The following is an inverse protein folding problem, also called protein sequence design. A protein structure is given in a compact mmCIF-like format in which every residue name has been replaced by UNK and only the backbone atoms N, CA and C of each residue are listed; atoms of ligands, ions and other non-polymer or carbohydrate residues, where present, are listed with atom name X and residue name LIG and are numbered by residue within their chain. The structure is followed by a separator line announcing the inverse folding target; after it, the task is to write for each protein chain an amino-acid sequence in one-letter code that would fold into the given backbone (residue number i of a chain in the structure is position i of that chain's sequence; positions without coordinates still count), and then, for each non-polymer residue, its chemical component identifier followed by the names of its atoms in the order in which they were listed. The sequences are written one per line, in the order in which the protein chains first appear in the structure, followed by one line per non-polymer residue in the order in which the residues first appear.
data_IF_486669104265
#
_entry.id   IF_486669104265
#
_cell.length_a   1.000
_cell.length_b   1.000
_cell.length_c   1.000
_cell.angle_alpha   90.00
_cell.angle_beta   90.00
_cell.angle_gamma   90.00
#
_symmetry.space_group_name_H-M   'P 1'
#
loop_
_entity.id
_entity.type
_entity.pdbx_description
1 polymer ?
#
# COMPACT_ATOMS: atom_id res chain seq x y z
N UNK A 1 1.46 0.99 23.89
CA UNK A 1 0.93 0.60 22.40
C UNK A 1 -0.62 0.65 22.79
N UNK A 2 -0.38 1.86 21.83
CA UNK A 2 -2.14 2.02 21.77
C UNK A 2 -2.90 1.02 20.81
N UNK A 3 -3.96 0.69 21.24
CA UNK A 3 -4.78 -0.21 20.13
C UNK A 3 -5.00 -0.21 18.87
N UNK A 4 -4.05 -0.57 17.50
CA UNK A 4 -4.49 0.45 16.24
C UNK A 4 -6.08 0.14 16.19
N UNK A 5 -6.56 -1.10 16.62
CA UNK A 5 -8.34 -0.72 16.36
C UNK A 5 -9.04 0.21 16.89
N UNK A 6 -8.52 0.73 17.97
CA UNK A 6 -9.40 2.29 18.03
C UNK A 6 -9.38 3.54 17.06
N UNK A 7 -8.30 3.19 15.65
CA UNK A 7 -8.24 3.97 14.57
C UNK A 7 -9.18 2.95 13.79
N UNK A 8 -10.12 2.11 13.77
CA UNK A 8 -10.16 1.49 12.46
C UNK A 8 -11.76 2.60 12.22
N UNK A 9 -11.70 2.70 10.62
CA UNK A 9 -12.74 3.15 10.32
C UNK A 9 -14.51 2.55 10.49
N UNK A 10 -14.92 3.11 11.17
CA UNK A 10 -16.50 2.48 11.47
C UNK A 10 -17.08 2.40 10.07
N UNK A 11 -17.96 1.23 10.23
CA UNK A 11 -19.17 1.49 8.94
C UNK A 11 -20.03 2.22 8.59
N UNK A 12 -20.56 2.48 9.79
CA UNK A 12 -21.57 3.60 10.21
C UNK A 12 -21.46 4.69 9.39
N UNK A 13 -19.71 5.21 10.16
CA UNK A 13 -19.45 6.50 9.22
C UNK A 13 -18.83 6.90 8.05
N UNK A 14 -18.72 5.64 7.74
CA UNK A 14 -17.95 5.41 6.10
C UNK A 14 -19.17 5.79 5.13
N UNK A 15 -19.62 5.08 5.81
CA UNK A 15 -21.12 5.13 4.82
C UNK A 15 -21.90 6.62 5.34
N UNK A 16 -22.15 6.88 6.13
CA UNK A 16 -22.31 8.54 6.15
C UNK A 16 -21.88 9.53 5.34
N UNK A 17 -20.35 9.66 5.68
CA UNK A 17 -19.09 9.99 4.79
C UNK A 17 -19.48 10.26 3.29
N UNK A 18 -19.82 9.15 3.01
CA UNK A 18 -19.62 8.55 1.70
C UNK A 18 -20.85 8.97 0.71
N UNK A 19 -22.18 8.74 1.59
CA UNK A 19 -23.04 9.33 0.88
C UNK A 19 -23.22 10.57 0.81
N UNK A 20 -22.85 11.84 1.93
CA UNK A 20 -23.02 12.87 2.07
C UNK A 20 -21.56 13.71 0.97
N UNK A 21 -20.70 13.54 0.94
CA UNK A 21 -19.57 13.89 -0.17
C UNK A 21 -19.65 13.36 -1.62
N UNK A 22 -20.59 12.03 -2.22
CA UNK A 22 -20.23 11.72 -3.02
C UNK A 22 -19.22 11.09 -3.75
N UNK A 23 -18.06 11.17 -2.54
CA UNK A 23 -16.56 10.84 -3.29
C UNK A 23 -16.80 9.33 -4.38
N UNK A 24 -15.72 9.57 -5.05
CA UNK A 24 -15.70 8.26 -6.24
C UNK A 24 -14.66 7.06 -5.19
N UNK A 25 -13.83 7.83 -4.39
CA UNK A 25 -12.81 6.91 -3.35
C UNK A 25 -12.46 7.35 -2.14
N UNK A 26 -12.83 6.63 -0.88
CA UNK A 26 -12.44 6.55 0.33
C UNK A 26 -11.63 5.71 1.04
N UNK A 27 -10.31 6.29 1.43
CA UNK A 27 -9.61 5.40 2.08
C UNK A 27 -9.82 5.38 3.30
N UNK A 28 -9.60 4.26 3.95
CA UNK A 28 -10.47 3.64 5.26
C UNK A 28 -9.07 2.89 5.99
N UNK A 29 -9.43 2.43 7.02
CA UNK A 29 -8.32 2.29 8.44
C UNK A 29 -9.14 0.72 9.11
N UNK A 30 -7.97 -0.14 8.70
CA UNK A 30 -8.60 -1.21 9.38
C UNK A 30 -7.28 -2.71 8.96
N UNK A 31 -5.94 -1.71 9.78
CA UNK A 31 -4.80 -2.27 10.18
C UNK A 31 -3.68 -2.09 9.83
N UNK A 32 -3.53 -0.82 8.59
CA UNK A 32 -2.60 0.01 8.46
C UNK A 32 -2.21 1.07 8.91
N UNK A 33 -1.23 1.98 8.77
CA UNK A 33 -0.55 2.85 9.18
C UNK A 33 0.87 3.29 8.11
N UNK A 34 0.98 4.87 7.68
CA UNK A 34 2.07 4.95 6.95
C UNK A 34 3.24 4.85 7.90
N UNK A 35 4.25 4.25 6.19
CA UNK A 35 5.62 4.48 6.82
C UNK A 35 6.32 2.98 6.86
N UNK A 36 7.28 3.04 7.84
CA UNK A 36 7.59 1.59 8.33
C UNK A 36 7.56 1.56 9.14
N UNK A 37 6.98 -0.11 9.18
CA UNK A 37 6.61 -0.99 10.22
C UNK A 37 7.54 -1.30 10.68
N UNK A 38 7.44 -1.49 12.83
CA UNK A 38 8.59 -2.00 13.52
C UNK A 38 8.23 -3.54 13.65
N UNK A 39 6.86 -3.81 13.36
CA UNK A 39 6.93 -5.45 12.80
C UNK A 39 5.59 -5.55 11.84
N UNK A 40 5.77 -6.53 11.38
CA UNK A 40 4.74 -6.54 10.05
C UNK A 40 3.04 -6.28 10.46
N UNK A 41 2.38 -5.81 9.83
CA UNK A 41 1.06 -5.44 10.53
C UNK A 41 0.02 -6.89 9.90
N UNK A 42 -1.24 -6.82 10.98
CA UNK A 42 -2.25 -7.70 10.31
C UNK A 42 -3.38 -6.83 10.17
N UNK A 43 -3.69 -7.21 8.96
CA UNK A 43 -5.08 -6.46 8.49
C UNK A 43 -6.54 -7.07 9.04
N UNK A 44 -7.55 -6.26 9.56
CA UNK A 44 -8.97 -7.30 9.96
C UNK A 44 -9.65 -7.06 8.54
N UNK A 45 -9.46 -8.27 7.58
CA UNK A 45 -10.48 -8.18 6.35
C UNK A 45 -11.78 -8.33 6.71
N UNK A 46 -12.39 -9.03 8.25
CA UNK A 46 -13.78 -9.05 8.13
C UNK A 46 -14.47 -7.46 8.01
N UNK A 47 -13.14 -6.48 8.78
CA UNK A 47 -13.58 -5.29 8.94
C UNK A 47 -13.68 -4.54 7.05
N UNK A 48 -13.05 -5.13 6.51
CA UNK A 48 -12.57 -4.59 4.81
C UNK A 48 -14.14 -5.15 4.42
N UNK A 49 -14.81 -6.36 4.66
CA UNK A 49 -16.35 -6.99 4.37
C UNK A 49 -17.42 -6.35 4.59
N UNK A 50 -17.41 -5.34 6.10
CA UNK A 50 -18.17 -4.62 6.74
C UNK A 50 -18.30 -3.41 6.47
N UNK A 51 -17.17 -2.69 5.64
CA UNK A 51 -16.92 -1.78 4.87
C UNK A 51 -17.32 -1.46 3.55
N UNK A 52 -17.44 -2.85 3.27
CA UNK A 52 -17.78 -2.78 1.71
C UNK A 52 -19.29 -2.93 1.73
N UNK A 53 -19.72 -3.43 2.54
CA UNK A 53 -21.48 -3.85 2.75
C UNK A 53 -22.32 -2.37 2.98
N UNK A 54 -21.53 -1.60 3.81
CA UNK A 54 -22.25 -0.33 4.06
C UNK A 54 -21.66 0.66 2.52
N UNK A 55 -20.69 0.99 2.51
CA UNK A 55 -20.16 1.74 1.77
C UNK A 55 -20.90 1.55 0.01
N UNK A 56 -21.66 2.55 -0.28
CA UNK A 56 -22.20 2.86 -1.84
C UNK A 56 -21.28 2.09 -2.66
N UNK A 57 -21.95 1.24 -3.39
CA UNK A 57 -20.91 0.29 -5.06
C UNK A 57 -20.17 1.52 -5.60
N UNK A 58 -20.83 2.72 -6.01
CA UNK A 58 -20.09 3.59 -6.67
C UNK A 58 -18.57 4.30 -6.49
N UNK A 59 -18.64 4.02 -4.82
CA UNK A 59 -17.36 4.49 -4.13
C UNK A 59 -16.25 3.80 -4.01
N UNK A 60 -15.26 4.04 -4.17
CA UNK A 60 -13.92 2.74 -4.22
C UNK A 60 -13.48 2.77 -3.03
N UNK A 61 -13.16 1.30 -2.21
CA UNK A 61 -12.65 1.59 -0.95
C UNK A 61 -10.91 1.34 -1.42
N UNK A 62 -10.27 2.42 -0.84
CA UNK A 62 -8.54 2.78 -0.92
C UNK A 62 -7.86 2.07 0.71
N UNK A 63 -6.81 1.31 0.23
CA UNK A 63 -6.06 0.96 1.40
C UNK A 63 -4.24 1.99 1.12
N UNK A 64 -4.20 2.59 1.88
CA UNK A 64 -3.10 3.08 2.60
C UNK A 64 -2.24 2.75 3.47
N UNK A 65 -0.74 2.47 3.29
CA UNK A 65 0.08 2.07 3.82
C UNK A 65 0.46 0.34 3.27
N UNK A 66 0.80 0.06 2.46
CA UNK A 66 0.58 -1.38 1.89
C UNK A 66 1.82 -1.48 1.85
N UNK A 67 2.31 -0.50 2.08
CA UNK A 67 4.32 -1.09 2.15
C UNK A 67 4.47 -1.62 3.28
N UNK A 68 5.01 -3.33 3.23
CA UNK A 68 5.37 -3.80 4.29
C UNK A 68 4.39 -4.64 5.09
N UNK A 69 3.45 -4.69 4.19
CA UNK A 69 2.04 -5.71 4.40
C UNK A 69 2.59 -6.97 3.77
N UNK A 70 2.22 -8.32 4.23
CA UNK A 70 2.42 -9.17 3.80
C UNK A 70 1.48 -9.19 2.49
N UNK A 71 1.68 -9.69 1.29
CA UNK A 71 0.89 -10.18 -0.05
C UNK A 71 -0.38 -10.17 0.10
N UNK A 72 -0.30 -11.45 0.60
CA UNK A 72 -1.15 -12.27 0.79
C UNK A 72 -2.32 -11.78 1.70
N UNK A 73 -2.25 -10.94 2.75
CA UNK A 73 -3.07 -10.19 3.34
C UNK A 73 -3.24 -8.68 2.26
N UNK A 74 -2.68 -8.15 1.81
CA UNK A 74 -3.32 -7.43 0.52
C UNK A 74 -3.96 -7.79 -0.29
N UNK A 75 -3.77 -8.96 -0.89
CA UNK A 75 -4.70 -9.99 -1.86
C UNK A 75 -5.92 -10.17 -1.42
N UNK A 76 -6.31 -10.53 0.25
CA UNK A 76 -7.49 -10.83 0.94
C UNK A 76 -7.84 -9.44 1.19
N UNK A 77 -7.69 -8.41 1.62
CA UNK A 77 -8.37 -7.02 1.37
C UNK A 77 -8.31 -6.71 0.01
N UNK A 78 -7.95 -7.00 -1.03
CA UNK A 78 -8.51 -6.97 -2.67
C UNK A 78 -9.84 -7.96 -2.45
N UNK A 79 -9.59 -9.07 -2.73
CA UNK A 79 -10.73 -9.94 -2.52
C UNK A 79 -12.04 -9.57 -1.61
N UNK A 80 -11.62 -9.03 -0.51
CA UNK A 80 -12.82 -8.26 0.23
C UNK A 80 -13.65 -7.30 -0.48
N UNK A 81 -13.02 -6.36 -1.20
CA UNK A 81 -13.62 -5.50 -1.94
C UNK A 81 -12.39 -3.85 -1.56
N UNK A 82 -11.36 -4.33 -1.52
CA UNK A 82 -10.23 -3.01 -1.79
C UNK A 82 -10.12 -3.03 -3.10
N UNK A 83 -10.10 -1.62 -3.44
CA UNK A 83 -10.30 -1.33 -5.41
C UNK A 83 -9.33 -0.66 -5.69
N UNK A 84 -8.28 0.08 -4.51
CA UNK A 84 -7.18 0.53 -4.72
C UNK A 84 -6.29 0.42 -3.67
N UNK A 85 -4.71 0.69 -3.99
CA UNK A 85 -4.29 -0.06 -2.48
C UNK A 85 -2.39 1.31 -3.06
N UNK A 86 -2.32 1.85 -2.45
CA UNK A 86 -0.85 2.54 -1.71
C UNK A 86 0.23 2.18 -1.59
N UNK A 87 1.28 2.26 -2.38
CA UNK A 87 2.63 1.21 -2.18
C UNK A 87 3.79 2.38 -2.42
N UNK A 88 4.34 2.69 -1.60
CA UNK A 88 5.98 3.33 -1.91
C UNK A 88 7.01 3.07 -0.57
N UNK A 89 6.53 3.20 0.70
CA UNK A 89 8.18 3.54 1.52
C UNK A 89 8.91 2.17 1.08
N UNK A 90 8.79 1.25 1.03
CA UNK A 90 9.40 -0.47 0.81
C UNK A 90 10.20 -0.02 -0.41
N UNK A 91 9.53 0.55 -1.36
CA UNK A 91 10.44 0.43 -2.60
C UNK A 91 11.25 1.40 -2.21
N UNK A 92 10.78 2.79 -2.06
CA UNK A 92 11.77 4.00 -1.76
C UNK A 92 13.25 3.64 -1.01
N UNK A 93 12.46 2.89 0.00
CA UNK A 93 13.64 2.33 0.75
C UNK A 93 14.80 1.27 0.29
N UNK A 94 14.14 0.60 -0.51
CA UNK A 94 15.11 -0.83 -1.17
C UNK A 94 15.60 0.09 -2.73
N UNK A 95 15.27 0.80 -3.32
CA UNK A 95 16.08 1.91 -4.31
C UNK A 95 16.92 2.64 -3.35
N UNK A 96 16.83 3.07 -2.54
CA UNK A 96 17.74 3.75 -1.89
C UNK A 96 19.11 3.14 -1.49
N UNK A 97 19.37 2.11 -0.80
CA UNK A 97 19.51 0.89 -0.93
C UNK A 97 21.07 0.70 -1.99
N UNK A 98 19.90 0.18 -2.94
CA UNK A 98 20.60 -0.29 -4.39
C UNK A 98 21.13 0.82 -5.04
N UNK A 99 20.95 2.47 -4.95
CA UNK A 99 21.99 3.42 -5.12
C UNK A 99 22.77 3.38 -4.50
N UNK A 100 23.19 3.39 -2.80
CA UNK A 100 24.30 3.45 -2.14
C UNK A 100 25.03 2.71 -2.40
N UNK A 101 24.69 1.53 -2.97
CA UNK A 101 25.40 -0.32 -2.97
C UNK A 101 25.82 -0.17 -4.44
N UNK A 102 25.33 0.51 -5.39
CA UNK A 102 25.59 1.04 -6.76
C UNK A 102 26.89 1.82 -6.78
N UNK A 103 26.94 3.26 -5.96
CA UNK A 103 27.64 3.86 -5.98
C UNK A 103 29.53 3.23 -5.24
N UNK A 104 29.10 2.22 -4.20
CA UNK A 104 29.98 1.65 -3.40
C UNK A 104 30.40 0.49 -4.51
N UNK A 105 30.02 0.27 -5.41
CA UNK A 105 30.69 -1.16 -6.71
C UNK A 105 31.63 -0.16 -7.40
N UNK A 106 31.18 1.31 -7.70
CA UNK A 106 32.36 1.88 -8.49
C UNK A 106 32.93 3.00 -8.34
N UNK A 107 33.43 2.55 -6.80
CA UNK A 107 33.99 3.66 -6.11
C UNK A 107 34.15 5.27 -6.32
N UNK A 108 32.54 4.90 -6.50
CA UNK A 108 32.04 6.35 -6.10
C UNK A 108 32.05 7.40 -8.13
N UNK A 109 32.46 6.20 -8.95
CA UNK A 109 33.40 6.71 -10.29
C UNK A 109 31.74 6.56 -11.48
N UNK A 110 30.71 5.91 -10.67
CA UNK A 110 29.52 6.40 -11.65
C UNK A 110 28.99 7.56 -12.11
N UNK A 111 28.59 7.69 -13.10
CA UNK A 111 28.05 8.66 -13.62
C UNK A 111 26.62 9.05 -12.98
N UNK A 112 25.91 10.38 -13.04
CA UNK A 112 25.19 10.29 -12.35
C UNK A 112 23.78 10.20 -13.60
N UNK A 113 24.29 10.27 -14.59
CA UNK A 113 22.95 9.79 -15.71
C UNK A 113 22.94 8.28 -14.99
N UNK A 114 24.05 7.37 -15.12
CA UNK A 114 23.91 5.77 -15.43
C UNK A 114 22.88 5.36 -14.35
N UNK A 115 24.09 6.23 -12.79
CA UNK A 115 23.42 6.05 -11.52
C UNK A 115 21.60 6.05 -11.76
N UNK A 116 21.02 7.45 -12.13
CA UNK A 116 19.73 7.06 -12.21
C UNK A 116 18.76 6.73 -13.00
N UNK A 117 19.40 6.31 -14.60
CA UNK A 117 19.03 5.16 -15.17
C UNK A 117 18.69 3.68 -14.26
N UNK A 118 19.99 3.17 -13.75
CA UNK A 118 19.69 2.28 -12.80
C UNK A 118 18.70 2.07 -11.52
N UNK A 119 18.55 3.49 -11.60
CA UNK A 119 17.70 3.41 -10.43
C UNK A 119 16.25 3.62 -10.80
N UNK A 120 15.76 4.23 -11.99
CA UNK A 120 14.56 4.12 -12.34
C UNK A 120 14.12 2.66 -12.90
N UNK A 121 15.14 1.66 -13.50
CA UNK A 121 15.14 0.50 -14.31
C UNK A 121 14.44 -0.35 -12.62
N UNK A 122 15.34 -0.27 -11.48
CA UNK A 122 15.29 -1.12 -10.44
C UNK A 122 13.82 -0.91 -9.85
N UNK A 123 13.69 0.67 -9.83
CA UNK A 123 12.73 0.53 -9.40
C UNK A 123 10.88 0.03 -10.29
N UNK A 124 11.12 0.36 -11.86
CA UNK A 124 10.40 -0.18 -12.67
C UNK A 124 10.12 -1.61 -12.23
N UNK A 125 11.18 -2.58 -12.03
CA UNK A 125 11.09 -3.75 -11.91
C UNK A 125 10.28 -4.16 -10.44
N UNK A 126 10.89 -3.65 -9.55
CA UNK A 126 9.92 -3.82 -8.39
C UNK A 126 8.31 -3.35 -8.41
N UNK A 127 8.21 -2.30 -9.29
CA UNK A 127 6.91 -1.89 -9.31
C UNK A 127 6.04 -3.00 -9.59
N UNK A 128 6.81 -3.44 -10.98
CA UNK A 128 5.78 -4.71 -11.60
C UNK A 128 5.44 -5.93 -10.81
N UNK A 129 6.86 -6.11 -10.03
CA UNK A 129 6.47 -7.61 -8.92
C UNK A 129 5.54 -7.31 -7.63
N UNK A 130 5.02 -6.17 -7.46
CA UNK A 130 4.24 -5.83 -6.74
C UNK A 130 2.78 -5.44 -7.31
N UNK A 131 2.99 -4.71 -8.70
CA UNK A 131 1.70 -4.99 -9.57
C UNK A 131 1.41 -6.57 -9.63
N UNK A 132 2.35 -7.40 -10.01
CA UNK A 132 1.86 -9.26 -10.57
C UNK A 132 1.25 -9.58 -9.09
N UNK A 133 2.34 -9.04 -7.81
CA UNK A 133 1.28 -9.96 -6.68
C UNK A 133 0.05 -9.28 -6.37
N UNK A 134 -0.63 -8.19 -6.89
CA UNK A 134 -2.12 -7.49 -6.42
C UNK A 134 -2.92 -7.85 -7.33
N UNK A 135 -2.36 -7.91 -8.42
CA UNK A 135 -3.62 -8.93 -9.52
C UNK A 135 -4.27 -9.88 -8.76
N UNK A 136 -3.81 -10.81 -7.51
CA UNK A 136 -4.48 -12.01 -7.39
C UNK A 136 -4.44 -12.64 -8.40
N UNK A 137 -3.80 -13.63 -9.20
CA UNK A 137 -4.29 -14.28 -10.55
C UNK A 137 -5.00 -13.67 -11.26
N UNK A 138 -5.33 -12.88 -11.78
CA UNK A 138 -6.34 -11.74 -12.78
C UNK A 138 -5.18 -11.21 -13.84
#
# INVERSE_FOLDING_TARGET
NEDIREFFTEPAEAKEFAERTKCDALAVCFGTMHGIYAEPPVLDIDRVKELREAIPDDTRIVMHGASGVEFDQVQNAITAGCSKVNYYSYMAKATTKFVADKVAETDGKIAYHELQEAAYEFMKGYAKDVIKAFKNGK
#
